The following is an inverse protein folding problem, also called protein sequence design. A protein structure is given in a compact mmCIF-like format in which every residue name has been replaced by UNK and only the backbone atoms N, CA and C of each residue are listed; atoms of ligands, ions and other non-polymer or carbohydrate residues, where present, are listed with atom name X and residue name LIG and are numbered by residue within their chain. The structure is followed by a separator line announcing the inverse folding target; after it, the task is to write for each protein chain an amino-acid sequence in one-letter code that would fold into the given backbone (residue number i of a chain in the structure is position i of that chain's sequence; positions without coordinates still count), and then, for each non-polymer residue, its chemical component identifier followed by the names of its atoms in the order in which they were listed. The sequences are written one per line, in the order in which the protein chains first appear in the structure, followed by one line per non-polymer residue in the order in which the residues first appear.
data_IF_534964601673
#
_entry.id   IF_534964601673
#
_cell.length_a   1.000
_cell.length_b   1.000
_cell.length_c   1.000
_cell.angle_alpha   90.00
_cell.angle_beta   90.00
_cell.angle_gamma   90.00
#
_symmetry.space_group_name_H-M   'P 1'
#
loop_
_entity.id
_entity.type
_entity.pdbx_description
1 polymer ?
#
# COMPACT_ATOMS: atom_id res chain seq x y z
N UNK A 1 0.66 -14.28 -6.97
CA UNK A 1 1.91 -13.63 -7.77
C UNK A 1 2.05 -13.00 -8.54
N UNK A 2 1.15 -12.58 -9.45
CA UNK A 2 1.05 -11.64 -10.32
C UNK A 2 0.47 -10.18 -10.25
N UNK A 3 -1.24 -10.70 -8.95
CA UNK A 3 -1.32 -9.42 -8.15
C UNK A 3 -0.26 -8.54 -7.25
N UNK A 4 0.68 -9.45 -6.44
CA UNK A 4 1.75 -9.05 -5.29
C UNK A 4 2.52 -8.57 -6.38
N UNK A 5 3.37 -9.19 -7.24
CA UNK A 5 3.92 -8.28 -8.43
C UNK A 5 3.47 -6.68 -8.46
N UNK A 6 2.19 -7.03 -8.86
CA UNK A 6 1.82 -5.47 -9.48
C UNK A 6 1.84 -3.99 -8.29
N UNK A 7 0.97 -5.14 -7.09
CA UNK A 7 0.95 -4.00 -5.88
C UNK A 7 2.37 -3.73 -5.28
N UNK A 8 2.86 -4.58 -5.14
CA UNK A 8 4.41 -4.43 -4.12
C UNK A 8 4.98 -2.76 -5.02
N UNK A 9 5.51 -3.22 -6.36
CA UNK A 9 5.93 -2.39 -7.50
C UNK A 9 5.29 -0.65 -7.44
N UNK A 10 4.27 -1.11 -7.19
CA UNK A 10 3.39 0.17 -6.86
C UNK A 10 3.43 1.09 -5.85
N UNK A 11 3.60 -0.20 -4.44
CA UNK A 11 4.00 0.43 -2.95
C UNK A 11 5.50 1.10 -3.18
N UNK A 12 6.50 0.59 -4.37
CA UNK A 12 7.70 0.77 -4.45
C UNK A 12 7.63 2.27 -5.17
N UNK A 13 7.00 2.80 -6.11
CA UNK A 13 6.87 3.59 -6.43
C UNK A 13 6.81 4.87 -5.68
N UNK A 14 5.30 4.72 -5.41
CA UNK A 14 5.09 5.53 -3.94
C UNK A 14 6.21 5.71 -3.08
N UNK A 15 6.51 4.85 -2.30
CA UNK A 15 7.88 5.40 -1.37
C UNK A 15 8.92 5.91 -2.65
N UNK A 16 9.13 5.67 -3.86
CA UNK A 16 10.04 6.21 -4.60
C UNK A 16 9.71 8.15 -4.63
N UNK A 17 8.42 7.93 -4.91
CA UNK A 17 8.03 9.53 -4.95
C UNK A 17 8.22 10.16 -3.73
N UNK A 18 8.44 9.63 -2.39
CA UNK A 18 8.30 10.59 -1.27
C UNK A 18 9.25 10.09 -0.66
N UNK A 19 10.59 10.01 -0.91
CA UNK A 19 12.45 9.62 -1.27
C UNK A 19 12.22 10.71 -2.29
N UNK A 20 11.98 11.35 -3.05
CA UNK A 20 12.51 12.37 -3.65
C UNK A 20 11.97 13.37 -3.38
N UNK A 21 10.90 13.82 -2.78
CA UNK A 21 10.31 15.02 -2.12
C UNK A 21 11.07 15.47 -0.92
N UNK A 22 11.09 14.45 0.17
CA UNK A 22 11.52 14.45 1.22
C UNK A 22 12.92 14.56 1.35
N UNK A 23 13.90 13.80 0.21
CA UNK A 23 15.04 13.31 0.26
C UNK A 23 15.69 12.28 1.54
N UNK A 24 14.75 12.26 2.57
CA UNK A 24 14.87 11.15 3.32
C UNK A 24 14.31 9.94 3.68
N UNK A 25 15.76 9.48 4.70
CA UNK A 25 14.99 7.46 4.68
C UNK A 25 14.30 7.47 5.94
N UNK A 26 14.48 8.23 6.75
CA UNK A 26 13.84 8.13 7.68
C UNK A 26 12.33 8.32 7.87
N UNK A 27 11.65 7.09 7.68
CA UNK A 27 9.97 7.29 8.08
C UNK A 27 9.47 7.85 9.39
N UNK A 28 9.95 8.14 10.36
CA UNK A 28 9.77 8.77 11.36
C UNK A 28 9.26 10.13 11.50
N UNK A 29 9.96 11.04 10.13
CA UNK A 29 10.04 12.25 9.56
C UNK A 29 8.63 12.46 8.39
N UNK A 30 8.10 11.13 8.34
CA UNK A 30 6.82 11.45 7.45
C UNK A 30 5.62 11.32 8.09
N UNK A 31 4.83 12.47 7.87
CA UNK A 31 3.44 12.82 8.77
C UNK A 31 2.88 13.72 7.97
N UNK A 32 1.24 13.59 8.48
CA UNK A 32 0.71 14.70 7.78
C UNK A 32 0.24 15.02 6.04
N UNK A 33 0.74 13.64 5.44
CA UNK A 33 0.44 14.09 4.02
C UNK A 33 -0.93 14.13 3.49
N UNK A 34 -1.69 14.17 4.26
CA UNK A 34 -3.03 14.68 3.74
C UNK A 34 -3.23 16.11 3.72
N UNK A 35 -2.63 16.53 4.00
CA UNK A 35 -2.56 18.52 4.10
C UNK A 35 -1.62 18.50 3.07
N UNK A 36 -0.48 17.56 2.39
CA UNK A 36 0.66 18.24 1.61
C UNK A 36 0.50 17.61 0.24
N UNK A 37 -0.12 16.31 0.35
CA UNK A 37 0.08 15.76 -0.91
C UNK A 37 -1.41 14.52 -0.82
N UNK A 38 -2.75 15.42 -0.74
CA UNK A 38 -3.88 14.85 -0.76
C UNK A 38 -4.02 13.86 -2.08
N UNK A 39 -3.44 13.94 -3.35
CA UNK A 39 -3.77 12.97 -3.81
C UNK A 39 -3.17 12.03 -4.09
N UNK A 40 -1.76 11.97 -3.80
CA UNK A 40 -0.43 10.90 -3.06
C UNK A 40 -1.32 10.19 -2.03
N UNK A 41 -1.97 10.92 -1.17
CA UNK A 41 -2.86 10.10 0.35
C UNK A 41 -3.68 8.93 -0.26
N UNK A 42 -4.30 9.75 -1.32
CA UNK A 42 -5.78 8.37 -1.89
C UNK A 42 -4.89 7.55 -2.76
N UNK A 43 -3.86 7.58 -3.70
CA UNK A 43 -3.62 7.05 -4.25
C UNK A 43 -2.45 5.94 -3.42
N UNK A 44 -1.94 6.00 -2.34
CA UNK A 44 -1.05 5.32 -1.53
C UNK A 44 -1.96 4.63 -0.61
N UNK A 45 -3.04 5.16 -0.55
CA UNK A 45 -4.36 4.17 0.39
C UNK A 45 -4.97 3.33 -0.20
N UNK A 46 -4.96 3.42 -1.77
CA UNK A 46 -5.57 2.45 -2.51
C UNK A 46 -4.46 1.24 -2.75
N UNK A 47 -3.38 1.43 -2.48
CA UNK A 47 -2.32 0.02 -2.58
C UNK A 47 -2.31 -0.30 -1.54
N UNK A 48 -2.33 0.44 -0.68
CA UNK A 48 -2.45 -0.15 0.94
C UNK A 48 -3.40 -0.95 0.71
N UNK A 49 -4.70 -0.75 0.58
CA UNK A 49 -5.67 -1.61 1.00
C UNK A 49 -5.39 -2.79 -0.46
N UNK A 50 -4.88 -3.07 -1.58
CA UNK A 50 -4.92 -3.76 -2.42
C UNK A 50 -3.40 -4.89 -1.27
N UNK A 51 -2.58 -4.36 -0.87
CA UNK A 51 -1.84 -5.02 -0.19
C UNK A 51 -1.91 -5.89 0.99
N UNK A 52 -3.79 -5.43 1.61
CA UNK A 52 -4.06 -5.97 3.04
C UNK A 52 -5.03 -6.91 2.34
N UNK A 53 -5.17 -7.11 0.80
CA UNK A 53 -6.18 -8.01 0.22
C UNK A 53 -7.41 -7.72 0.41
N UNK A 54 -7.95 -6.62 0.39
CA UNK A 54 -9.44 -6.05 0.80
C UNK A 54 -9.96 -7.11 -0.50
N UNK A 55 -11.18 -7.47 -0.29
CA UNK A 55 -12.15 -7.91 -0.59
C UNK A 55 -12.63 -6.93 -1.90
N UNK A 56 -12.61 -7.30 -3.14
CA UNK A 56 -12.89 -6.67 -4.50
C UNK A 56 -11.71 -6.08 -5.08
N UNK A 57 -10.13 -6.43 -4.02
CA UNK A 57 -8.61 -6.04 -5.02
C UNK A 57 -8.34 -7.75 -5.94
N UNK A 58 -7.44 -7.32 -6.78
CA UNK A 58 -6.60 -8.69 -7.12
C UNK A 58 -6.08 -9.57 -6.22
N UNK A 59 -5.24 -9.05 -4.87
CA UNK A 59 -4.58 -9.91 -4.07
C UNK A 59 -5.63 -10.55 -3.43
N UNK A 60 -6.47 -10.12 -3.22
CA UNK A 60 -7.62 -11.06 -2.36
C UNK A 60 -8.59 -12.40 -2.76
N UNK A 61 -8.06 -12.41 -4.39
CA UNK A 61 -8.92 -13.49 -4.97
C UNK A 61 -7.41 -14.62 -5.08
N UNK A 62 -6.26 -14.30 -4.75
CA UNK A 62 -5.29 -15.26 -5.10
C UNK A 62 -5.05 -15.69 -3.48
N UNK A 63 -5.35 -15.29 -2.84
CA UNK A 63 -5.04 -15.17 -1.06
C UNK A 63 -6.25 -16.09 -0.60
N UNK A 64 -7.14 -15.97 -0.98
CA UNK A 64 -8.15 -17.02 -0.72
C UNK A 64 -8.35 -18.44 -1.32
N UNK A 65 -8.17 -18.50 -2.84
CA UNK A 65 -7.81 -19.48 -2.93
C UNK A 65 -6.72 -20.18 -2.56
N UNK A 66 -5.53 -19.66 -2.25
CA UNK A 66 -4.48 -20.12 -1.22
C UNK A 66 -5.26 -20.87 0.12
N UNK A 67 -5.80 -19.85 1.25
CA UNK A 67 -6.42 -20.31 2.04
C UNK A 67 -7.35 -21.44 1.69
N UNK A 68 -7.89 -21.59 1.13
CA UNK A 68 -8.98 -22.92 0.78
C UNK A 68 -8.43 -23.99 0.44
N UNK A 69 -7.03 -23.76 -0.59
CA UNK A 69 -6.17 -25.34 -1.07
C UNK A 69 -5.87 -25.50 0.50
N UNK A 70 -5.21 -24.73 1.18
CA UNK A 70 -4.55 -24.94 2.78
C UNK A 70 -5.19 -25.63 3.49
N UNK A 71 -6.68 -25.14 3.64
CA UNK A 71 -7.56 -25.56 4.24
C UNK A 71 -8.11 -27.23 4.27
N UNK A 72 -8.08 -27.46 2.70
CA UNK A 72 -8.31 -28.77 2.31
C UNK A 72 -7.42 -29.74 2.93
N UNK A 73 -5.99 -29.55 2.94
CA UNK A 73 -4.66 -30.14 2.97
C UNK A 73 -4.65 -30.14 4.94
N UNK A 74 -4.26 -29.36 5.57
CA UNK A 74 -4.32 -29.24 6.98
C UNK A 74 -5.02 -28.21 6.98
N UNK A 75 -5.52 -28.35 8.07
CA UNK A 75 -6.18 -26.90 8.71
C UNK A 75 -5.33 -26.32 9.66
N UNK A 76 -4.43 -26.61 10.44
CA UNK A 76 -3.47 -26.00 10.94
C UNK A 76 -2.89 -25.36 10.48
N UNK A 77 -2.40 -25.58 9.71
CA UNK A 77 -1.54 -24.63 8.29
C UNK A 77 -1.88 -23.49 7.96
N UNK A 78 -3.56 -23.89 7.68
CA UNK A 78 -4.84 -22.69 7.04
C UNK A 78 -4.99 -21.97 8.25
N UNK A 79 -4.99 -21.88 9.57
CA UNK A 79 -5.11 -21.25 10.55
C UNK A 79 -3.65 -20.31 10.97
N UNK A 80 -2.48 -21.36 10.86
CA UNK A 80 -0.77 -20.55 10.72
C UNK A 80 -1.41 -19.14 10.02
N UNK A 81 -1.77 -19.80 8.47
CA UNK A 81 -2.01 -18.72 7.57
C UNK A 81 -2.37 -17.33 7.98
N UNK A 82 -3.85 -17.88 8.02
CA UNK A 82 -4.93 -16.53 8.59
C UNK A 82 -4.13 -15.31 9.79
N UNK A 83 -3.71 -16.37 10.62
CA UNK A 83 -3.02 -15.18 11.54
C UNK A 83 -2.33 -14.35 11.11
N UNK A 84 -1.45 -15.15 9.76
CA UNK A 84 0.34 -14.02 9.40
C UNK A 84 -0.95 -13.26 8.69
N UNK A 85 -1.90 -13.37 7.79
CA UNK A 85 -2.95 -11.83 7.41
C UNK A 85 -3.80 -11.27 7.60
N UNK A 86 -4.03 -11.46 9.14
CA UNK A 86 -4.85 -10.55 9.71
C UNK A 86 -3.05 -9.80 10.39
N UNK A 87 -2.08 -10.02 10.65
CA UNK A 87 -0.73 -9.13 11.14
C UNK A 87 -0.29 -8.92 9.88
N UNK A 88 -0.65 -9.23 9.00
CA UNK A 88 -0.29 -8.33 7.50
C UNK A 88 -0.79 -7.15 7.49
N UNK A 89 -1.94 -7.10 7.53
CA UNK A 89 -3.48 -6.36 7.57
C UNK A 89 -3.13 -5.48 8.59
N UNK A 90 -2.88 -5.44 9.66
CA UNK A 90 -2.94 -4.77 10.94
C UNK A 90 -1.85 -3.74 10.89
N UNK A 91 -0.72 -4.44 10.28
CA UNK A 91 0.80 -3.46 10.01
C UNK A 91 0.78 -2.29 9.50
N UNK A 92 0.30 -2.93 7.62
CA UNK A 92 -0.29 -2.15 6.72
C UNK A 92 -0.96 -0.92 7.11
N UNK A 93 -1.99 -1.19 7.83
CA UNK A 93 -2.79 -0.51 8.17
C UNK A 93 -2.42 0.86 8.83
N UNK A 94 -1.44 0.48 10.03
CA UNK A 94 -0.86 0.70 11.11
C UNK A 94 0.46 1.50 10.67
N UNK A 95 0.89 1.23 9.35
CA UNK A 95 2.01 2.13 8.81
C UNK A 95 1.25 3.10 7.87
N UNK A 96 -0.10 2.87 7.07
CA UNK A 96 -0.48 3.97 6.22
C UNK A 96 -0.74 4.93 7.34
N UNK A 97 -1.64 4.86 8.36
CA UNK A 97 -1.96 5.84 9.73
C UNK A 97 -0.97 6.66 10.34
N UNK A 98 0.37 6.02 10.68
CA UNK A 98 1.26 6.30 10.97
C UNK A 98 2.15 7.33 10.26
N UNK A 99 2.43 7.10 8.81
CA UNK A 99 3.01 8.17 7.35
C UNK A 99 1.67 9.38 7.39
N UNK A 100 0.42 9.02 6.94
CA UNK A 100 0.01 9.96 6.06
C UNK A 100 -1.03 10.81 7.50
N UNK A 101 -1.18 10.12 8.70
CA UNK A 101 -2.30 10.95 9.68
C UNK A 101 -0.73 11.72 10.45
N UNK A 102 -1.36 12.65 11.27
CA UNK A 102 -0.71 13.64 12.08
C UNK A 102 -0.26 14.68 11.81
N UNK A 103 0.14 15.54 12.99
CA UNK A 103 0.81 16.61 12.67
C UNK A 103 2.44 16.95 11.70
N UNK A 104 2.20 17.77 10.64
CA UNK A 104 3.30 18.31 9.73
C UNK A 104 4.35 19.02 10.81
N UNK A 105 5.44 17.98 10.73
CA UNK A 105 6.95 18.33 11.26
C UNK A 105 7.55 19.26 10.63
N UNK A 106 6.97 20.64 10.92
CA UNK A 106 8.13 21.73 9.40
C UNK A 106 9.36 21.73 9.18
N UNK A 107 10.29 21.32 10.24
CA UNK A 107 11.53 21.30 9.75
C UNK A 107 12.26 20.38 8.85
N UNK A 108 11.58 19.43 8.37
CA UNK A 108 12.11 19.00 7.14
C UNK A 108 11.69 19.23 6.06
N UNK A 109 10.07 20.23 5.83
CA UNK A 109 9.91 20.95 4.70
C UNK A 109 10.36 21.52 3.82
N UNK A 110 10.90 21.79 2.76
CA UNK A 110 11.36 22.25 1.50
C UNK A 110 10.81 22.82 0.14
N UNK A 111 9.40 21.95 0.19
CA UNK A 111 8.48 21.97 -1.25
C UNK A 111 7.62 20.75 -1.15
N UNK A 112 6.50 21.69 -0.09
CA UNK A 112 5.26 20.86 -0.82
C UNK A 112 4.72 20.88 -2.45
N UNK A 113 4.58 19.24 -3.01
CA UNK A 113 4.14 19.60 -4.38
C UNK A 113 3.39 18.03 -4.59
N UNK A 114 2.32 17.78 -4.68
CA UNK A 114 1.85 17.18 -5.41
C UNK A 114 1.73 16.10 -6.25
N UNK A 115 2.07 14.92 -6.76
CA UNK A 115 2.34 14.73 -7.37
C UNK A 115 1.90 14.73 -9.13
N UNK A 116 3.40 14.73 -9.42
CA UNK A 116 3.11 15.58 -10.74
C UNK A 116 1.89 14.74 -11.97
N UNK A 117 1.26 15.34 -12.84
CA UNK A 117 0.83 14.77 -13.85
C UNK A 117 1.34 13.37 -14.44
N UNK A 118 2.95 13.62 -14.54
CA UNK A 118 3.23 12.17 -15.27
C UNK A 118 3.13 11.43 -14.23
N UNK A 119 3.63 11.01 -12.48
CA UNK A 119 4.36 10.41 -11.90
C UNK A 119 2.24 9.85 -11.69
N UNK A 120 1.32 10.59 -11.46
CA UNK A 120 0.14 10.06 -12.07
C UNK A 120 -0.41 9.46 -12.80
N UNK A 121 -0.13 9.29 -14.24
CA UNK A 121 0.13 8.68 -14.97
C UNK A 121 0.65 7.09 -15.20
N UNK A 122 2.27 7.39 -14.37
CA UNK A 122 3.06 5.98 -14.27
C UNK A 122 2.18 5.28 -13.26
N UNK A 123 0.99 5.69 -12.13
CA UNK A 123 0.22 5.19 -11.66
C UNK A 123 -0.74 4.13 -11.78
N UNK A 124 -1.25 5.32 -13.32
CA UNK A 124 -2.52 4.39 -13.63
C UNK A 124 -2.76 3.00 -14.02
N UNK A 125 -1.51 2.06 -14.93
CA UNK A 125 -1.36 0.97 -15.32
C UNK A 125 -1.61 0.22 -13.95
N UNK A 126 -0.92 0.12 -12.80
CA UNK A 126 -0.86 -0.27 -11.63
C UNK A 126 -2.04 -0.19 -10.68
N UNK A 127 -3.00 0.88 -11.25
CA UNK A 127 -4.13 0.75 -11.00
C UNK A 127 -4.86 0.19 -11.47
N UNK A 128 -5.01 0.20 -12.98
CA UNK A 128 -5.93 -0.72 -13.77
C UNK A 128 -5.55 -2.11 -13.06
N UNK A 129 -4.60 -2.51 -13.25
CA UNK A 129 -3.94 -4.29 -13.04
C UNK A 129 -4.44 -4.40 -12.07
N UNK A 130 -4.73 -3.46 -10.56
CA UNK A 130 -5.06 -3.79 -9.36
C UNK A 130 -6.56 -3.94 -9.02
N UNK A 131 -6.98 -3.00 -9.69
CA UNK A 131 -8.71 -2.78 -9.45
C UNK A 131 -9.41 -3.98 -10.60
N UNK A 132 -8.84 -4.44 -11.57
CA UNK A 132 -9.22 -5.33 -12.91
C UNK A 132 -8.26 -6.31 -12.85
N UNK A 133 -8.57 -7.56 -12.71
CA UNK A 133 -8.23 -8.68 -13.03
C UNK A 133 -9.45 -9.53 -12.68
N UNK A 134 -10.66 -9.37 -13.93
CA UNK A 134 -11.02 -11.13 -14.24
C UNK A 134 -10.29 -12.10 -15.17
#
# INVERSE_FOLDING_TARGET
MLSHGLVSSALFLCVGVLYDRHKTRLVRYYGGLVSTMPNFSTIFFFFTLANMSLPGTSSFIGEFLILVGAFQRNSLVATLAALGMILGAAYSLWLYNRVVSGNLKPDFLHKFSDPNGREVFIFIPFLVGGATVR
#
